data_IF_389988647706
#
_entry.id   IF_389988647706
#
_cell.length_a   1.000
_cell.length_b   1.000
_cell.length_c   1.000
_cell.angle_alpha   90.00
_cell.angle_beta   90.00
_cell.angle_gamma   90.00
#
_symmetry.space_group_name_H-M   'P 1'
#
loop_
_entity.id
_entity.type
_entity.pdbx_description
1 polymer ?
#
# COMPACT_ATOMS: atom_id res chain seq x y z
N UNK A 1 7.65 3.16 8.74
CA UNK A 1 8.50 4.02 7.83
C UNK A 1 6.89 4.46 7.10
N UNK A 2 6.17 5.67 7.14
CA UNK A 2 6.53 6.51 6.33
C UNK A 2 6.26 8.01 6.48
N UNK A 3 6.59 8.84 5.78
CA UNK A 3 6.99 10.44 6.02
C UNK A 3 8.60 10.60 6.40
N UNK A 4 8.87 9.71 5.64
CA UNK A 4 10.96 10.31 5.26
C UNK A 4 12.06 9.45 5.68
N UNK A 5 11.39 8.20 6.32
CA UNK A 5 12.86 7.55 6.62
C UNK A 5 13.41 7.71 7.72
N UNK A 6 12.64 8.32 8.65
CA UNK A 6 13.20 8.69 9.86
C UNK A 6 13.12 7.26 11.08
N UNK A 7 14.48 7.16 11.56
CA UNK A 7 13.60 6.03 12.87
C UNK A 7 13.73 7.33 13.92
N UNK A 8 12.23 6.93 14.43
CA UNK A 8 11.89 7.59 15.26
C UNK A 8 12.03 6.78 17.06
N UNK A 9 12.67 7.50 18.14
CA UNK A 9 12.55 6.65 19.34
C UNK A 9 11.21 7.32 19.64
N UNK A 10 10.85 6.60 20.97
CA UNK A 10 9.64 6.84 21.90
C UNK A 10 9.89 7.82 22.96
N UNK A 11 11.46 8.01 23.14
CA UNK A 11 11.78 9.13 23.75
C UNK A 11 11.54 10.67 23.29
N UNK A 12 11.72 10.54 22.07
CA UNK A 12 11.99 11.63 21.61
C UNK A 12 10.68 12.17 21.08
N UNK A 13 9.30 10.96 21.00
CA UNK A 13 7.83 11.42 20.51
C UNK A 13 6.59 11.94 21.03
N UNK A 14 6.16 12.72 20.60
CA UNK A 14 5.13 13.76 21.20
C UNK A 14 3.71 12.67 21.05
N UNK A 15 2.51 12.13 21.55
CA UNK A 15 1.17 11.60 21.53
C UNK A 15 0.63 12.28 19.83
N UNK A 16 0.86 13.46 19.62
CA UNK A 16 0.48 13.57 18.23
C UNK A 16 1.18 13.28 16.80
N UNK A 17 2.56 12.69 17.27
CA UNK A 17 3.32 12.34 16.58
C UNK A 17 2.83 10.98 15.64
N UNK A 18 2.44 10.21 16.25
CA UNK A 18 2.05 8.83 15.30
C UNK A 18 0.88 9.47 13.97
N UNK A 19 -0.19 10.66 14.67
CA UNK A 19 -1.02 10.95 14.25
C UNK A 19 -0.27 12.12 13.36
N UNK A 20 0.58 12.57 13.11
CA UNK A 20 1.71 13.00 12.25
C UNK A 20 2.50 12.43 12.04
N UNK A 21 3.43 12.27 11.89
CA UNK A 21 3.93 10.99 11.01
C UNK A 21 3.72 10.12 10.70
N UNK A 22 2.56 9.28 11.22
CA UNK A 22 2.17 8.70 10.49
C UNK A 22 3.30 6.61 10.62
N UNK A 23 3.42 6.72 12.03
CA UNK A 23 4.72 6.27 12.47
C UNK A 23 4.25 4.53 12.48
N UNK A 24 4.71 3.46 11.60
CA UNK A 24 4.75 2.29 11.62
C UNK A 24 6.20 1.03 12.11
N UNK A 25 5.87 0.43 12.48
CA UNK A 25 6.89 -0.37 13.30
C UNK A 25 8.13 -0.84 12.32
N UNK A 26 9.18 -0.93 12.86
CA UNK A 26 10.39 -1.70 11.93
C UNK A 26 10.24 -2.89 11.84
N UNK A 27 9.73 -3.47 12.35
CA UNK A 27 9.46 -5.48 11.87
C UNK A 27 8.20 -5.91 11.47
N UNK A 28 7.31 -5.58 11.50
CA UNK A 28 6.37 -5.71 10.70
C UNK A 28 5.56 -4.67 9.97
N UNK A 29 5.97 -3.32 9.34
CA UNK A 29 5.55 -2.57 9.10
C UNK A 29 4.16 -1.79 9.40
N UNK A 30 3.29 -2.47 10.13
CA UNK A 30 2.30 -1.99 10.79
C UNK A 30 2.25 -0.58 11.36
N UNK A 31 1.32 -0.24 11.50
CA UNK A 31 0.81 0.84 11.95
C UNK A 31 0.81 1.31 13.60
N UNK A 32 1.62 1.63 14.43
CA UNK A 32 1.86 1.93 15.85
C UNK A 32 1.64 3.43 16.71
N UNK A 33 1.20 3.60 17.78
CA UNK A 33 1.09 4.81 18.26
C UNK A 33 2.49 4.28 19.83
N UNK A 34 2.30 5.79 20.09
CA UNK A 34 3.03 6.11 20.85
C UNK A 34 1.87 5.84 22.76
N UNK A 35 2.60 5.50 23.35
CA UNK A 35 1.70 5.03 24.66
C UNK A 35 2.83 5.31 25.56
N UNK A 36 2.49 6.39 26.28
CA UNK A 36 2.83 7.27 27.34
C UNK A 36 2.21 6.53 28.52
N UNK A 37 2.63 6.07 29.47
CA UNK A 37 2.36 5.61 31.16
C UNK A 37 3.14 6.40 32.27
N UNK A 38 2.21 6.50 33.11
CA UNK A 38 2.97 7.46 34.44
C UNK A 38 3.89 6.58 35.13
N UNK A 39 3.96 5.81 34.94
CA UNK A 39 4.84 4.17 35.69
C UNK A 39 6.23 2.92 34.35
N UNK A 40 5.34 3.54 33.38
CA UNK A 40 6.19 2.76 32.13
C UNK A 40 6.82 3.86 31.34
N UNK A 41 8.36 3.58 30.84
CA UNK A 41 9.32 4.45 29.83
C UNK A 41 8.14 4.28 28.49
N UNK A 42 8.05 5.23 27.64
CA UNK A 42 7.10 6.00 26.33
C UNK A 42 7.80 4.99 25.53
N UNK A 43 7.16 4.00 25.19
CA UNK A 43 7.19 3.14 23.74
C UNK A 43 5.93 3.34 22.60
N UNK A 44 6.22 2.30 21.69
CA UNK A 44 5.51 1.92 20.68
C UNK A 44 4.98 0.67 20.83
N UNK A 45 3.28 1.01 20.74
CA UNK A 45 2.66 -0.35 20.85
C UNK A 45 1.45 -0.34 19.43
N UNK A 46 1.22 -1.59 18.58
CA UNK A 46 0.35 -1.65 17.48
C UNK A 46 -0.76 -1.63 18.04
N UNK A 47 -1.63 -1.62 17.42
CA UNK A 47 -3.08 -1.41 17.34
C UNK A 47 -3.63 -2.55 17.74
N UNK A 48 -4.72 -2.50 18.30
CA UNK A 48 -5.32 -3.91 18.79
C UNK A 48 -5.66 -4.80 18.05
N UNK A 49 -6.04 -4.03 16.53
CA UNK A 49 -7.26 -4.89 15.98
C UNK A 49 -6.85 -5.63 14.70
N UNK A 50 -5.44 -5.86 14.89
CA UNK A 50 -4.68 -7.00 13.67
C UNK A 50 -4.39 -8.51 14.46
N UNK A 51 -5.80 -8.93 14.05
CA UNK A 51 -5.91 -10.99 14.59
C UNK A 51 -4.65 -11.59 13.72
N UNK A 52 -3.63 -10.80 12.61
CA UNK A 52 -2.91 -11.11 11.85
C UNK A 52 -1.09 -10.93 11.60
N UNK A 53 -1.01 -10.40 12.44
CA UNK A 53 0.36 -10.45 12.38
C UNK A 53 1.29 -10.88 13.61
N UNK A 54 1.84 -11.70 13.61
CA UNK A 54 2.65 -12.52 14.73
C UNK A 54 3.87 -11.43 14.60
N UNK A 55 3.66 -9.92 14.79
CA UNK A 55 5.38 -9.20 15.08
C UNK A 55 5.84 -9.50 16.45
N UNK A 56 7.54 -9.36 16.45
CA UNK A 56 8.18 -9.83 17.39
C UNK A 56 8.24 -9.19 18.25
N UNK A 57 7.79 -7.79 18.19
CA UNK A 57 7.58 -6.64 18.96
C UNK A 57 6.37 -6.46 19.88
N UNK A 58 5.27 -7.14 19.26
CA UNK A 58 3.93 -7.30 19.97
C UNK A 58 3.82 -7.66 21.20
N UNK A 59 4.20 -7.02 22.11
CA UNK A 59 3.96 -7.32 23.70
C UNK A 59 2.61 -7.83 24.23
N UNK A 60 2.10 -9.11 24.22
CA UNK A 60 0.90 -9.40 25.04
C UNK A 60 1.04 -8.80 26.31
N UNK A 61 0.06 -7.84 26.45
CA UNK A 61 -0.16 -7.11 27.62
C UNK A 61 -1.55 -6.55 27.34
N UNK A 62 -2.36 -6.96 28.13
CA UNK A 62 -3.51 -6.85 28.75
C UNK A 62 -3.58 -5.18 29.12
N UNK A 63 -3.94 -4.31 28.11
CA UNK A 63 -4.46 -3.20 28.57
C UNK A 63 -5.20 -2.66 27.58
N UNK A 64 -6.68 -2.83 28.26
CA UNK A 64 -7.77 -2.07 27.57
C UNK A 64 -7.70 -0.59 28.04
N UNK A 65 -7.11 0.09 26.56
CA UNK A 65 -7.23 1.63 26.99
C UNK A 65 -6.99 2.53 25.88
N UNK A 66 -7.50 3.16 25.06
CA UNK A 66 -7.22 4.50 24.89
C UNK A 66 -6.37 4.62 23.19
N UNK A 67 -7.42 3.95 22.36
CA UNK A 67 -7.57 4.83 21.06
C UNK A 67 -8.85 5.71 21.43
N UNK A 68 -9.22 6.90 21.06
CA UNK A 68 -10.09 7.55 21.12
C UNK A 68 -10.76 6.97 19.86
N UNK A 69 -10.64 6.00 18.73
CA UNK A 69 -10.92 5.69 17.74
C UNK A 69 -11.37 4.23 18.20
N UNK A 70 -12.81 3.69 17.85
CA UNK A 70 -13.16 2.16 17.94
C UNK A 70 -12.03 1.33 17.11
N UNK A 71 -12.04 0.02 16.85
CA UNK A 71 -11.46 -0.81 15.77
C UNK A 71 -12.32 -0.49 14.18
N UNK A 72 -13.31 -0.01 14.53
CA UNK A 72 -14.60 -0.06 13.64
C UNK A 72 -14.18 1.16 12.79
N UNK A 73 -13.94 2.61 13.76
CA UNK A 73 -13.57 4.06 13.10
C UNK A 73 -11.88 3.85 11.97
N UNK A 74 -11.27 2.62 12.74
CA UNK A 74 -10.00 2.40 12.34
C UNK A 74 -9.91 1.86 11.13
N UNK A 75 -11.06 0.68 10.76
CA UNK A 75 -11.08 0.04 9.54
C UNK A 75 -11.90 1.19 8.37
N UNK A 76 -12.70 1.52 9.20
CA UNK A 76 -13.71 2.54 8.01
C UNK A 76 -12.36 3.44 6.94
N UNK A 77 -11.41 3.97 8.53
CA UNK A 77 -10.36 5.07 8.15
C UNK A 77 -9.30 4.61 6.94
N UNK A 78 -8.83 2.75 7.23
CA UNK A 78 -8.38 2.00 6.56
C UNK A 78 -9.02 1.95 4.86
N UNK A 79 -10.09 1.24 4.97
CA UNK A 79 -10.67 1.25 4.35
C UNK A 79 -11.04 2.59 2.91
N UNK A 80 -11.07 3.92 3.56
CA UNK A 80 -11.39 5.29 3.15
C UNK A 80 -9.74 5.20 2.27
N UNK A 81 -8.54 4.96 3.01
CA UNK A 81 -7.22 5.19 2.45
C UNK A 81 -7.01 4.13 1.31
N UNK A 82 -7.18 3.24 1.39
CA UNK A 82 -7.09 1.68 0.63
C UNK A 82 -8.23 2.42 -1.11
N UNK A 83 -9.23 2.58 -0.82
CA UNK A 83 -10.32 3.23 -1.80
C UNK A 83 -9.51 4.34 -2.37
N UNK A 84 -9.39 5.32 -1.37
CA UNK A 84 -8.17 6.16 -2.24
C UNK A 84 -7.17 6.21 -2.82
N UNK A 85 -6.13 5.24 -2.30
CA UNK A 85 -4.47 4.55 -3.03
C UNK A 85 -4.62 3.99 -4.20
N UNK A 86 -5.98 2.92 -3.75
CA UNK A 86 -6.38 2.78 -5.53
C UNK A 86 -6.83 3.70 -6.86
N UNK A 87 -8.02 4.29 -6.27
CA UNK A 87 -8.44 5.73 -6.70
C UNK A 87 -7.23 6.22 -8.12
N UNK A 88 -6.12 6.71 -7.32
CA UNK A 88 -4.98 7.60 -7.66
C UNK A 88 -4.16 6.37 -8.72
N UNK A 89 -3.65 5.05 -8.77
CA UNK A 89 -3.81 4.47 -9.42
C UNK A 89 -4.52 4.45 -10.88
N UNK A 90 -6.07 4.08 -10.52
CA UNK A 90 -6.77 4.19 -11.37
C UNK A 90 -7.40 5.09 -12.13
N UNK A 91 -6.85 6.59 -11.69
CA UNK A 91 -6.85 7.50 -12.68
C UNK A 91 -6.03 7.60 -13.96
N UNK A 92 -4.74 6.74 -14.17
CA UNK A 92 -4.79 6.74 -15.14
C UNK A 92 -4.61 5.81 -16.60
N UNK A 93 -6.16 4.99 -15.79
CA UNK A 93 -7.21 4.24 -17.18
C UNK A 93 -8.41 4.60 -16.12
N UNK A 94 -8.98 5.15 -17.36
CA UNK A 94 -10.69 5.10 -17.34
C UNK A 94 -11.51 3.83 -17.05
N UNK A 95 -10.49 2.66 -17.88
CA UNK A 95 -11.18 1.16 -17.72
C UNK A 95 -10.52 0.24 -16.58
N UNK A 96 -9.85 1.19 -15.53
CA UNK A 96 -9.25 0.59 -14.30
C UNK A 96 -10.12 -0.88 -14.17
N UNK A 97 -11.46 -0.37 -13.32
CA UNK A 97 -12.05 -1.14 -12.89
C UNK A 97 -12.83 -2.04 -13.24
N UNK A 98 -13.24 -1.66 -14.61
CA UNK A 98 -14.04 -3.05 -15.15
C UNK A 98 -12.96 -3.91 -16.40
N UNK A 99 -11.62 -3.85 -16.49
CA UNK A 99 -10.82 -4.71 -16.66
C UNK A 99 -10.79 -6.08 -15.74
N UNK A 100 -10.96 -5.16 -14.31
CA UNK A 100 -10.64 -6.37 -12.60
C UNK A 100 -11.70 -7.21 -12.85
N UNK A 101 -13.07 -6.52 -13.79
CA UNK A 101 -14.08 -7.36 -13.57
C UNK A 101 -14.24 -8.40 -14.53
N UNK A 102 -13.72 -7.97 -15.81
CA UNK A 102 -13.26 -9.15 -16.85
C UNK A 102 -12.49 -9.59 -16.60
N UNK A 103 -11.60 -9.72 -15.81
CA UNK A 103 -10.78 -11.05 -15.17
C UNK A 103 -11.39 -11.87 -14.13
N UNK A 104 -11.99 -11.81 -13.59
CA UNK A 104 -12.90 -12.41 -12.59
C UNK A 104 -14.02 -13.27 -13.26
N UNK A 105 -14.56 -12.52 -14.22
CA UNK A 105 -15.44 -13.37 -15.05
C UNK A 105 -15.13 -13.91 -16.11
N UNK A 106 -13.92 -13.99 -16.66
CA UNK A 106 -13.10 -14.85 -18.05
C UNK A 106 -12.73 -15.68 -16.79
N UNK A 107 -11.85 -15.78 -16.02
CA UNK A 107 -10.96 -16.78 -15.13
C UNK A 107 -11.72 -17.33 -14.50
N UNK A 108 -11.71 -18.69 -14.04
CA UNK A 108 -12.20 -19.81 -12.99
C UNK A 108 -11.88 -19.31 -12.01
N UNK A 109 -12.60 -19.25 -10.63
CA UNK A 109 -12.26 -18.28 -9.31
C UNK A 109 -11.30 -18.73 -8.77
N UNK A 110 -11.27 -20.40 -8.65
CA UNK A 110 -10.12 -21.45 -8.27
C UNK A 110 -9.40 -21.53 -8.55
N UNK A 111 -8.86 -21.08 -9.86
CA UNK A 111 -7.78 -20.67 -10.69
C UNK A 111 -7.34 -19.22 -10.29
N UNK A 112 -8.35 -18.41 -10.58
CA UNK A 112 -7.82 -17.11 -10.47
C UNK A 112 -7.48 -16.65 -8.84
N UNK A 113 -8.21 -17.29 -7.84
CA UNK A 113 -7.50 -17.21 -6.53
C UNK A 113 -6.04 -17.88 -6.10
N UNK A 114 -5.77 -19.19 -6.33
CA UNK A 114 -4.74 -19.54 -7.02
C UNK A 114 -3.30 -19.05 -7.14
N UNK A 115 -3.58 -18.40 -8.64
CA UNK A 115 -2.91 -17.56 -9.09
C UNK A 115 -2.33 -16.34 -8.35
N UNK A 116 -4.02 -15.89 -7.92
CA UNK A 116 -3.44 -14.36 -7.02
C UNK A 116 -2.62 -14.59 -6.14
N UNK A 117 -2.69 -15.80 -5.07
CA UNK A 117 -2.17 -16.03 -4.22
C UNK A 117 -0.48 -15.73 -4.40
N UNK A 118 -0.64 -16.56 -5.20
CA UNK A 118 1.21 -16.91 -5.88
C UNK A 118 1.80 -15.37 -6.08
N UNK A 119 1.39 -14.61 -6.84
CA UNK A 119 1.79 -13.33 -7.33
C UNK A 119 1.73 -12.51 -5.85
N UNK A 120 0.80 -12.61 -5.02
CA UNK A 120 0.54 -11.97 -3.53
C UNK A 120 1.94 -12.38 -2.69
N UNK A 121 2.27 -13.61 -2.43
CA UNK A 121 3.21 -14.14 -1.75
C UNK A 121 4.48 -13.72 -2.11
N UNK A 122 4.70 -13.90 -4.12
CA UNK A 122 5.82 -13.57 -4.49
C UNK A 122 5.93 -12.14 -4.45
N UNK A 123 5.02 -11.34 -4.52
CA UNK A 123 5.25 -9.87 -4.51
C UNK A 123 5.92 -9.60 -3.24
N UNK A 124 5.27 -9.78 -2.11
CA UNK A 124 5.97 -9.89 -0.11
C UNK A 124 7.09 -10.62 -0.10
N UNK A 125 7.47 -11.54 -0.51
CA UNK A 125 8.94 -12.05 -0.78
C UNK A 125 9.84 -11.39 -1.35
N UNK A 126 9.58 -10.50 -2.14
CA UNK A 126 10.69 -10.05 -3.24
C UNK A 126 10.64 -8.42 -3.48
N UNK A 127 9.27 -7.63 -2.42
CA UNK A 127 9.28 -6.35 -2.34
C UNK A 127 10.62 -5.37 -2.00
N UNK A 128 11.64 -6.00 -1.29
CA UNK A 128 12.80 -5.39 -0.93
C UNK A 128 13.69 -5.49 -2.60
N UNK A 129 13.85 -6.30 -3.04
CA UNK A 129 14.24 -6.42 -5.02
C UNK A 129 13.92 -5.65 -5.48
N UNK A 130 12.43 -5.23 -5.24
CA UNK A 130 11.31 -4.50 -6.28
C UNK A 130 12.07 -2.89 -6.39
N UNK A 131 12.11 -2.57 -5.01
CA UNK A 131 12.31 -1.04 -4.47
C UNK A 131 13.64 -1.13 -4.73
N UNK A 132 14.57 -2.22 -4.76
CA UNK A 132 16.10 -1.62 -5.44
C UNK A 132 16.16 -0.95 -6.47
N UNK A 133 15.34 -2.57 -7.74
CA UNK A 133 14.93 -1.96 -8.86
C UNK A 133 15.06 -0.82 -9.86
N UNK A 134 13.44 -0.14 -8.91
CA UNK A 134 13.16 1.48 -9.53
C UNK A 134 13.95 2.54 -8.36
N UNK A 135 14.92 1.87 -7.69
CA UNK A 135 16.11 2.80 -7.56
C UNK A 135 17.26 2.73 -7.96
N UNK A 136 17.75 1.75 -9.46
CA UNK A 136 18.37 2.27 -10.07
C UNK A 136 18.54 3.03 -11.62
N UNK A 137 19.16 3.91 -11.40
CA UNK A 137 18.34 5.17 -11.93
C UNK A 137 19.82 4.80 -13.54
N UNK A 138 19.77 4.96 -14.68
CA UNK A 138 20.57 4.87 -15.56
C UNK A 138 20.35 6.43 -15.69
N UNK A 139 21.98 7.07 -15.19
CA UNK A 139 22.40 8.25 -14.84
C UNK A 139 22.27 8.95 -16.24
N UNK A 140 21.87 10.13 -16.68
CA UNK A 140 22.58 11.50 -17.19
C UNK A 140 22.34 12.34 -16.77
N UNK A 141 21.13 13.18 -16.37
CA UNK A 141 20.05 14.08 -16.12
C UNK A 141 19.05 13.85 -15.02
N UNK A 142 19.25 14.91 -14.03
CA UNK A 142 19.05 14.58 -12.65
C UNK A 142 17.50 15.48 -12.99
N UNK A 143 16.30 14.91 -13.59
CA UNK A 143 14.84 15.46 -13.19
C UNK A 143 14.44 15.43 -11.39
N UNK A 144 14.12 15.89 -10.87
CA UNK A 144 13.68 16.38 -8.97
C UNK A 144 12.55 15.17 -9.29
N UNK A 145 11.24 15.83 -10.06
CA UNK A 145 10.62 15.55 -10.37
C UNK A 145 10.43 13.38 -10.57
N UNK A 146 10.79 13.59 -11.63
CA UNK A 146 10.90 12.06 -11.54
C UNK A 146 11.41 11.14 -10.67
N UNK A 147 12.44 12.02 -10.02
CA UNK A 147 12.92 11.10 -8.40
C UNK A 147 11.95 10.59 -7.36
N UNK A 148 11.71 12.13 -7.05
CA UNK A 148 10.10 12.27 -6.27
C UNK A 148 8.96 11.06 -7.01
N UNK A 149 8.53 10.96 -7.88
CA UNK A 149 7.82 10.05 -8.51
C UNK A 149 7.78 8.52 -7.90
N UNK A 150 9.41 8.47 -8.78
CA UNK A 150 9.80 6.99 -8.09
C UNK A 150 10.18 6.66 -6.78
N UNK A 151 10.70 7.67 -5.67
CA UNK A 151 10.33 7.36 -4.30
C UNK A 151 8.78 7.14 -3.99
N UNK A 152 7.66 7.83 -4.60
CA UNK A 152 6.46 7.75 -4.20
C UNK A 152 6.49 6.28 -4.41
N UNK A 153 6.22 5.73 -6.14
CA UNK A 153 6.57 4.58 -6.36
C UNK A 153 7.15 3.30 -5.21
N UNK A 154 8.30 3.51 -4.66
CA UNK A 154 8.81 2.63 -3.96
C UNK A 154 7.98 2.36 -2.66
N UNK A 155 7.61 3.38 -1.79
CA UNK A 155 6.76 3.56 -0.75
C UNK A 155 5.17 2.91 -0.71
N UNK A 156 5.09 3.01 -2.11
CA UNK A 156 3.35 2.15 -3.06
C UNK A 156 4.09 1.00 -2.99
N UNK A 157 4.85 0.62 -3.16
CA UNK A 157 5.71 -1.01 -3.40
C UNK A 157 5.48 -1.59 -1.68
N UNK A 158 6.22 -1.04 -0.99
CA UNK A 158 6.40 -0.85 0.28
C UNK A 158 4.41 -0.89 1.56
N UNK A 159 4.09 -0.22 1.21
CA UNK A 159 2.93 -0.34 1.90
C UNK A 159 2.41 -1.55 0.95
N UNK A 160 2.00 -1.84 -0.34
CA UNK A 160 1.14 -2.87 -0.89
C UNK A 160 1.63 -4.59 -0.40
N UNK A 161 3.00 -4.29 0.22
CA UNK A 161 3.82 -5.60 1.01
C UNK A 161 2.97 -6.04 2.29
N UNK A 162 2.16 -5.03 2.90
CA UNK A 162 1.85 -5.06 4.28
C UNK A 162 0.57 -6.42 3.83
N UNK A 163 0.57 -6.90 5.15
CA UNK A 163 -0.66 -7.96 5.06
C UNK A 163 -2.13 -7.29 5.30
N UNK A 164 -1.76 -5.98 5.62
CA UNK A 164 -3.16 -5.27 5.64
C UNK A 164 -3.39 -4.53 4.40
N UNK A 165 -2.77 -4.40 3.16
CA UNK A 165 -3.12 -3.99 1.95
C UNK A 165 -3.34 -5.47 0.91
N UNK A 166 -3.11 -6.31 1.33
CA UNK A 166 -3.13 -7.70 0.66
C UNK A 166 -4.60 -7.33 -0.60
N UNK A 167 -5.72 -6.70 0.21
CA UNK A 167 -7.26 -6.44 -1.43
C UNK A 167 -6.70 -5.78 -2.70
N UNK A 168 -5.78 -4.22 -1.83
CA UNK A 168 -5.51 -3.96 -2.91
C UNK A 168 -4.09 -4.58 -3.95
N UNK A 169 -3.34 -5.30 -3.05
CA UNK A 169 -2.66 -5.77 -4.20
C UNK A 169 -3.04 -7.01 -4.92
N UNK A 170 -4.02 -7.34 -4.85
CA UNK A 170 -4.86 -8.81 -5.49
C UNK A 170 -5.69 -7.80 -6.61
N UNK A 171 -6.08 -6.78 -6.36
CA UNK A 171 -6.87 -5.93 -7.32
C UNK A 171 -5.90 -5.46 -8.56
N UNK A 172 -4.77 -4.93 -8.09
CA UNK A 172 -3.44 -4.67 -9.03
C UNK A 172 -2.85 -5.68 -9.81
N UNK A 173 -2.93 -7.48 -9.63
CA UNK A 173 -2.64 -8.38 -9.85
C UNK A 173 -3.86 -8.66 -10.80
N UNK A 174 -4.92 -8.72 -11.08
CA UNK A 174 -5.80 -8.83 -11.70
C UNK A 174 -6.05 -7.65 -12.91
N UNK A 175 -5.85 -6.43 -12.59
CA UNK A 175 -5.92 -5.41 -13.63
C UNK A 175 -4.32 -5.72 -14.64
N UNK A 176 -3.26 -6.37 -13.44
CA UNK A 176 -2.17 -6.50 -14.39
C UNK A 176 -1.89 -7.59 -15.54
N UNK A 177 -2.77 -8.57 -14.94
CA UNK A 177 -3.29 -9.91 -15.64
C UNK A 177 -4.24 -9.52 -16.88
N UNK A 178 -5.36 -8.53 -16.38
CA UNK A 178 -5.96 -8.03 -18.23
C UNK A 178 -5.09 -7.44 -19.20
N UNK A 179 -4.20 -6.62 -18.02
CA UNK A 179 -2.84 -5.95 -19.55
C UNK A 179 -2.10 -7.08 -20.33
N UNK A 180 -1.78 -8.12 -19.50
CA UNK A 180 -0.65 -9.13 -19.87
C UNK A 180 -1.63 -9.91 -21.10
N UNK A 181 -3.02 -10.22 -20.65
CA UNK A 181 -3.94 -11.35 -21.40
C UNK A 181 -4.75 -10.36 -22.43
N UNK A 182 -4.58 -9.09 -22.91
CA UNK A 182 -5.38 -8.48 -23.60
C UNK A 182 -4.80 -8.85 -25.35
N UNK A 183 -3.57 -9.16 -25.04
CA UNK A 183 -2.61 -9.72 -26.28
C UNK A 183 -3.09 -10.80 -26.61
N UNK A 184 -3.79 -12.00 -26.49
CA UNK A 184 -4.43 -12.99 -26.41
C UNK A 184 -5.63 -13.94 -26.13
N UNK A 185 -6.18 -14.20 -27.28
CA UNK A 185 -8.23 -13.62 -27.45
C UNK A 185 -8.85 -14.63 -26.99
N UNK A 186 -8.19 -15.90 -26.79
CA UNK A 186 -9.98 -16.57 -26.14
C UNK A 186 -9.46 -17.38 -25.07
N UNK A 187 -8.54 -18.10 -24.40
CA UNK A 187 -8.09 -19.35 -23.42
C UNK A 187 -7.21 -18.65 -22.35
N UNK A 188 -8.36 -17.39 -21.71
CA UNK A 188 -7.22 -16.73 -20.39
C UNK A 188 -7.34 -18.29 -19.20
N UNK A 189 -7.96 -19.09 -19.47
CA UNK A 189 -8.08 -19.81 -18.19
C UNK A 189 -7.02 -21.13 -18.18
N UNK A 190 -6.20 -21.56 -19.55
CA UNK A 190 -5.10 -21.69 -19.44
C UNK A 190 -3.51 -21.31 -19.72
N UNK A 191 -4.09 -19.72 -20.37
CA UNK A 191 -3.08 -18.67 -20.48
C UNK A 191 -2.65 -18.58 -18.58
N UNK A 192 -3.40 -18.56 -17.35
CA UNK A 192 -3.18 -17.54 -16.79
C UNK A 192 -1.78 -18.81 -15.60
N UNK A 193 -1.95 -19.85 -16.02
CA UNK A 193 -1.39 -20.99 -15.49
C UNK A 193 -0.20 -21.38 -16.32
N UNK A 194 0.20 -20.64 -17.19
CA UNK A 194 1.46 -20.35 -17.78
C UNK A 194 2.42 -19.23 -17.73
N UNK A 195 1.87 -17.97 -16.95
CA UNK A 195 2.41 -17.03 -16.40
C UNK A 195 3.11 -17.12 -15.32
N UNK A 196 3.79 -16.35 -15.69
CA UNK A 196 5.33 -16.73 -13.96
C UNK A 196 4.80 -15.25 -13.40
N UNK A 197 4.43 -15.54 -11.71
CA UNK A 197 4.22 -14.19 -10.60
C UNK A 197 4.84 -13.42 -11.32
N UNK A 198 6.49 -13.92 -11.34
CA UNK A 198 7.37 -12.77 -11.59
C UNK A 198 6.68 -11.67 -12.55
N UNK A 199 6.38 -12.13 -13.77
CA UNK A 199 5.91 -11.23 -14.97
C UNK A 199 4.66 -10.42 -14.35
N UNK A 200 4.28 -10.52 -14.11
CA UNK A 200 2.84 -9.90 -12.99
C UNK A 200 3.57 -8.85 -12.04
N UNK A 201 4.44 -9.24 -11.52
CA UNK A 201 4.85 -8.35 -10.52
C UNK A 201 5.49 -6.77 -11.15
N UNK A 202 6.56 -7.34 -12.16
CA UNK A 202 6.75 -6.38 -13.26
C UNK A 202 6.02 -5.51 -13.41
N UNK A 203 4.76 -6.06 -14.45
CA UNK A 203 3.87 -5.39 -15.08
C UNK A 203 4.06 -4.10 -13.53
N UNK A 204 2.97 -4.47 -12.55
CA UNK A 204 2.93 -3.89 -11.35
C UNK A 204 3.88 -2.79 -11.09
N UNK A 205 5.36 -3.36 -11.28
CA UNK A 205 6.19 -2.15 -10.34
C UNK A 205 6.06 -1.17 -11.71
N UNK A 206 5.85 -1.37 -12.62
CA UNK A 206 5.42 -0.87 -13.88
C UNK A 206 4.26 0.07 -14.04
N UNK A 207 3.54 -0.34 -13.67
CA UNK A 207 2.00 0.67 -13.27
C UNK A 207 2.36 1.70 -12.25
N UNK A 208 2.94 1.06 -10.86
CA UNK A 208 3.00 2.09 -10.04
C UNK A 208 4.37 3.60 -10.59
N UNK A 209 5.18 2.89 -11.17
CA UNK A 209 6.35 3.80 -11.36
C UNK A 209 5.61 4.94 -12.27
N UNK A 210 4.63 4.66 -13.45
CA UNK A 210 4.29 5.37 -14.43
C UNK A 210 2.71 6.22 -13.77
N UNK A 211 2.50 5.62 -12.76
CA UNK A 211 1.11 6.62 -11.76
C UNK A 211 1.91 8.22 -11.97
N UNK A 212 0.91 9.09 -12.22
CA UNK A 212 1.21 10.40 -12.35
C UNK A 212 0.94 10.77 -10.77
N UNK A 213 1.85 10.24 -10.05
CA UNK A 213 1.80 10.95 -8.21
C UNK A 213 1.90 11.91 -7.96
N UNK A 214 2.71 12.92 -8.63
CA UNK A 214 2.53 14.56 -8.11
C UNK A 214 1.77 15.21 -8.90
N UNK A 215 0.91 14.68 -9.77
CA UNK A 215 -0.02 15.34 -10.49
C UNK A 215 -1.45 15.69 -9.54
N UNK A 216 -1.26 13.99 -9.52
CA UNK A 216 -2.92 13.88 -7.97
C UNK A 216 -2.38 14.08 -6.88
N UNK A 217 -1.50 14.06 -6.50
CA UNK A 217 -1.09 14.64 -5.13
C UNK A 217 -1.41 16.27 -4.88
N UNK A 218 -1.09 16.93 -5.95
CA UNK A 218 -1.03 18.72 -6.08
C UNK A 218 -2.64 18.90 -6.30
N UNK A 219 -3.37 18.64 -7.10
CA UNK A 219 -4.75 18.38 -7.44
C UNK A 219 -5.28 18.21 -5.95
N UNK A 220 -4.92 17.59 -5.06
CA UNK A 220 -5.48 17.24 -3.31
C UNK A 220 -5.55 18.50 -2.74
N UNK A 221 -4.09 19.03 -3.06
CA UNK A 221 -4.04 20.33 -1.54
C UNK A 221 -4.68 21.21 -2.12
N UNK A 222 -4.49 21.38 -3.38
CA UNK A 222 -5.46 22.52 -3.49
C UNK A 222 -6.82 22.29 -3.32
N UNK A 223 -7.56 21.16 -3.98
CA UNK A 223 -9.01 20.70 -3.30
C UNK A 223 -9.11 20.79 -1.74
N UNK A 224 -8.25 20.67 -0.80
CA UNK A 224 -7.83 20.61 0.39
C UNK A 224 -7.99 22.10 0.99
N UNK A 225 -6.93 23.19 -0.03
CA UNK A 225 -7.16 24.60 0.90
C UNK A 225 -8.24 25.05 0.21
N UNK A 226 -9.18 24.93 -0.89
CA UNK A 226 -10.43 25.15 -1.22
C UNK A 226 -11.58 24.55 -0.08
N UNK A 227 -11.35 23.47 0.53
CA UNK A 227 -12.32 23.16 1.40
C UNK A 227 -12.12 23.74 2.60
N UNK A 228 -11.24 24.12 3.31
CA UNK A 228 -10.82 24.80 4.51
C UNK A 228 -11.13 26.95 4.21
N UNK A 229 -10.71 27.20 3.08
CA UNK A 229 -11.13 28.60 2.35
C UNK A 229 -12.92 28.77 2.75
N UNK A 230 -13.37 27.57 2.51
CA UNK A 230 -14.54 27.79 1.93
C UNK A 230 -15.63 26.92 2.94
N UNK A 231 -14.92 26.45 3.60
CA UNK A 231 -16.01 26.13 5.11
C UNK A 231 -16.97 24.93 4.66
N UNK A 232 -16.90 23.67 3.94
CA UNK A 232 -17.41 22.55 3.30
C UNK A 232 -16.58 21.71 4.36
N UNK A 233 -17.63 21.26 6.05
CA UNK A 233 -16.91 20.23 6.75
C UNK A 233 -18.29 19.25 6.75
#
# INVERSE_FOLDING_TARGET
MYQGGMIVCADDADYSSYSRLGLRCLECGEEVYLKSGSEKKPHFAHFQATYYSKCPLRVTGYSEGSSGLTPEDKKQRRELFQNYFLSMIASSDDNFYQKIQVVKEKINTQKLNNFTEACCNHFSDNSSQLVTECRIFSSKTYDQNLLLQILIACEAIDYLSLSSSRILLEQLVHYSLDKFCITITDNWDNYVTQIKPNEIIQQIKDILINVSWLSILSELQEIQRYRRIYGFG
#
